data_IF_550221381211
#
_entry.id   IF_550221381211
#
_cell.length_a   1.000
_cell.length_b   1.000
_cell.length_c   1.000
_cell.angle_alpha   90.00
_cell.angle_beta   90.00
_cell.angle_gamma   90.00
#
_symmetry.space_group_name_H-M   'P 1'
#
loop_
_entity.id
_entity.type
_entity.pdbx_description
1 polymer ?
#
# COMPACT_ATOMS: atom_id res chain seq x y z
N UNK A 1 10.76 -0.17 58.99
CA UNK A 1 9.80 0.87 59.74
C UNK A 1 9.17 1.79 57.81
N UNK A 2 8.02 1.34 57.56
CA UNK A 2 7.10 1.30 57.93
C UNK A 2 6.38 0.28 56.66
N UNK A 3 5.24 -0.40 57.56
CA UNK A 3 4.39 -0.72 56.61
C UNK A 3 3.35 -0.54 55.91
N UNK A 4 2.69 -0.52 55.37
CA UNK A 4 1.06 -0.98 54.63
C UNK A 4 0.90 -1.00 52.76
N UNK A 5 0.27 -2.13 52.35
CA UNK A 5 -0.64 -3.05 52.75
C UNK A 5 -2.15 -2.36 52.02
N UNK A 6 -2.33 -3.83 51.25
CA UNK A 6 -4.09 -3.80 50.68
C UNK A 6 -4.86 -2.33 49.91
N UNK A 7 -5.86 -2.45 48.78
CA UNK A 7 -6.75 -3.83 48.60
C UNK A 7 -7.86 -3.63 47.12
N UNK A 8 -7.61 -4.41 46.41
CA UNK A 8 -8.89 -5.05 46.08
C UNK A 8 -9.79 -4.25 44.97
N UNK A 9 -10.55 -4.68 43.98
CA UNK A 9 -11.39 -5.29 43.65
C UNK A 9 -11.88 -5.85 42.32
N UNK A 10 -11.88 -7.26 42.39
CA UNK A 10 -13.16 -7.87 41.49
C UNK A 10 -14.54 -7.93 41.98
N UNK A 11 -15.24 -7.61 40.78
CA UNK A 11 -16.71 -7.95 40.50
C UNK A 11 -17.29 -7.99 39.03
N UNK A 12 -17.63 -9.39 39.31
CA UNK A 12 -18.13 -10.01 38.21
C UNK A 12 -19.79 -9.57 38.07
N UNK A 13 -20.82 -9.38 36.98
CA UNK A 13 -22.12 -9.39 37.02
C UNK A 13 -22.54 -10.59 35.67
N UNK A 14 -22.84 -11.58 35.85
CA UNK A 14 -23.54 -12.40 35.03
C UNK A 14 -25.02 -11.84 34.23
N UNK A 15 -25.22 -12.20 33.30
CA UNK A 15 -26.16 -12.18 32.67
C UNK A 15 -26.84 -13.27 31.53
N UNK A 16 -27.43 -14.23 31.75
CA UNK A 16 -28.35 -15.14 30.78
C UNK A 16 -29.70 -15.57 31.07
N UNK A 17 -30.18 -15.13 30.03
CA UNK A 17 -31.69 -15.57 29.76
C UNK A 17 -31.89 -15.49 28.55
N UNK A 18 -32.00 -17.13 28.22
CA UNK A 18 -33.36 -18.18 27.94
C UNK A 18 -33.95 -17.64 26.89
N UNK A 19 -34.03 -18.15 25.40
CA UNK A 19 -35.37 -18.77 24.53
C UNK A 19 -36.94 -18.53 24.29
N UNK A 20 -37.14 -18.23 23.39
CA UNK A 20 -38.09 -19.01 22.85
C UNK A 20 -38.41 -19.29 21.47
N UNK A 21 -38.66 -20.89 21.04
CA UNK A 21 -38.76 -21.03 19.84
C UNK A 21 -40.48 -21.20 19.92
N UNK A 22 -40.33 -21.18 17.95
CA UNK A 22 -41.16 -21.71 17.14
C UNK A 22 -41.60 -21.18 15.86
N UNK A 23 -41.50 -21.90 14.74
CA UNK A 23 -41.68 -22.77 14.48
C UNK A 23 -42.72 -23.00 13.58
N UNK A 24 -42.53 -23.54 12.14
CA UNK A 24 -43.64 -24.05 11.12
C UNK A 24 -43.34 -24.22 9.76
N UNK A 25 -43.66 -24.95 9.03
CA UNK A 25 -43.84 -24.75 7.56
C UNK A 25 -42.58 -24.81 6.86
N UNK A 26 -41.99 -25.77 5.77
CA UNK A 26 -42.13 -26.94 5.21
C UNK A 26 -42.81 -26.35 3.59
N UNK A 27 -41.50 -26.71 3.09
CA UNK A 27 -41.60 -27.20 1.65
C UNK A 27 -40.80 -27.50 0.80
N UNK A 28 -41.00 -28.93 0.31
CA UNK A 28 -40.05 -29.74 -0.38
C UNK A 28 -40.56 -29.45 -1.98
N UNK A 29 -39.37 -28.87 -2.49
CA UNK A 29 -39.53 -28.71 -3.98
C UNK A 29 -38.44 -29.82 -5.02
N UNK A 30 -39.19 -30.82 -5.10
CA UNK A 30 -38.34 -31.67 -6.11
C UNK A 30 -39.26 -31.49 -7.14
N UNK A 31 -38.22 -30.77 -8.33
CA UNK A 31 -38.43 -30.59 -9.83
C UNK A 31 -37.44 -31.31 -10.48
N UNK A 32 -37.80 -32.59 -11.43
CA UNK A 32 -36.72 -33.29 -12.14
C UNK A 32 -36.83 -32.46 -13.38
N UNK A 33 -35.37 -32.69 -14.21
CA UNK A 33 -34.84 -32.93 -15.78
C UNK A 33 -34.67 -32.15 -16.44
N UNK A 34 -34.00 -31.88 -17.38
CA UNK A 34 -33.87 -31.82 -18.61
C UNK A 34 -33.47 -30.37 -19.33
N UNK A 35 -31.99 -31.04 -20.10
CA UNK A 35 -32.06 -29.44 -21.00
C UNK A 35 -30.50 -29.33 -20.47
N UNK A 36 -29.79 -29.53 -22.07
CA UNK A 36 -28.22 -29.39 -22.47
C UNK A 36 -28.65 -27.69 -22.51
N UNK A 37 -27.43 -26.97 -21.96
CA UNK A 37 -26.64 -26.11 -22.79
C UNK A 37 -25.36 -25.73 -21.51
N UNK A 38 -23.77 -26.06 -22.81
CA UNK A 38 -22.82 -25.43 -22.54
C UNK A 38 -23.25 -23.79 -22.10
N UNK A 39 -23.02 -23.09 -21.02
CA UNK A 39 -22.31 -22.22 -20.78
C UNK A 39 -21.23 -21.93 -19.90
N UNK A 40 -19.95 -21.16 -21.11
CA UNK A 40 -18.80 -20.96 -20.28
C UNK A 40 -18.92 -20.28 -19.54
N UNK A 41 -19.58 -19.50 -18.49
CA UNK A 41 -19.31 -18.12 -17.98
C UNK A 41 -18.19 -18.25 -17.15
N UNK A 42 -17.18 -17.61 -18.08
CA UNK A 42 -15.83 -16.99 -17.60
C UNK A 42 -16.27 -15.80 -16.44
N UNK A 43 -16.41 -16.02 -15.46
CA UNK A 43 -16.27 -14.94 -14.32
C UNK A 43 -14.92 -14.42 -14.47
N UNK A 44 -14.79 -13.50 -14.89
CA UNK A 44 -13.30 -12.30 -14.71
C UNK A 44 -13.65 -11.76 -13.79
N UNK A 45 -13.09 -12.29 -12.64
CA UNK A 45 -13.24 -11.82 -11.35
C UNK A 45 -12.00 -10.86 -11.28
N UNK A 46 -12.31 -9.50 -11.81
CA UNK A 46 -10.73 -8.08 -11.82
C UNK A 46 -10.97 -7.92 -9.98
N UNK A 47 -9.89 -8.39 -9.23
CA UNK A 47 -9.83 -7.91 -8.05
C UNK A 47 -9.32 -6.59 -8.32
N UNK A 48 -9.73 -5.60 -8.45
CA UNK A 48 -9.83 -4.15 -8.18
C UNK A 48 -9.04 -4.56 -6.51
N UNK A 49 -8.33 -4.38 -5.67
CA UNK A 49 -8.07 -4.48 -4.37
C UNK A 49 -8.07 -3.14 -4.42
N UNK A 50 -9.07 -2.24 -3.43
CA UNK A 50 -9.50 -1.13 -3.58
C UNK A 50 -8.90 -0.43 -1.94
N UNK A 51 -7.54 0.24 -2.22
CA UNK A 51 -6.63 1.09 -1.62
C UNK A 51 -7.95 2.20 -0.57
N UNK A 52 -7.86 2.32 0.32
CA UNK A 52 -8.77 3.22 0.95
C UNK A 52 -9.52 4.31 0.85
N UNK A 53 -10.20 5.41 1.02
CA UNK A 53 -10.75 6.27 0.10
C UNK A 53 -9.86 7.54 0.09
N UNK A 54 -8.63 7.69 -0.44
CA UNK A 54 -7.73 8.91 -0.34
C UNK A 54 -8.57 10.44 -0.63
N UNK A 55 -8.51 10.75 -0.16
CA UNK A 55 -9.09 11.92 -0.89
C UNK A 55 -8.31 12.61 -2.22
N UNK A 56 -9.61 12.49 -3.48
CA UNK A 56 -8.89 12.79 -4.64
C UNK A 56 -7.86 13.67 -5.03
N UNK A 57 -8.64 14.97 -3.91
CA UNK A 57 -7.95 16.13 -3.83
C UNK A 57 -6.08 15.87 -2.73
N UNK A 58 -6.07 15.32 -2.28
CA UNK A 58 -4.86 15.05 -1.86
C UNK A 58 -4.14 14.11 -2.60
N UNK A 59 -4.76 13.56 -3.59
CA UNK A 59 -3.74 12.42 -3.86
C UNK A 59 -3.05 13.51 -5.30
N UNK A 60 -3.96 13.94 -5.99
CA UNK A 60 -4.02 15.33 -7.29
C UNK A 60 -2.86 15.75 -6.54
N UNK A 61 -2.98 16.78 -5.27
CA UNK A 61 -1.83 17.65 -4.88
C UNK A 61 -0.39 16.98 -4.93
N UNK A 62 -0.55 15.70 -4.48
CA UNK A 62 0.82 15.12 -3.80
C UNK A 62 1.51 14.47 -5.43
N UNK A 63 1.04 13.81 -6.71
CA UNK A 63 0.77 13.36 -7.92
C UNK A 63 1.51 14.38 -8.68
N UNK A 64 0.69 16.07 -8.89
CA UNK A 64 1.19 16.77 -9.07
C UNK A 64 2.57 17.69 -8.82
N UNK A 65 2.61 17.67 -7.08
CA UNK A 65 3.76 17.86 -6.37
C UNK A 65 4.94 16.54 -7.51
N UNK A 66 4.50 15.59 -7.15
CA UNK A 66 5.51 14.48 -7.73
C UNK A 66 6.10 14.16 -9.48
N UNK A 67 5.35 15.21 -10.31
CA UNK A 67 5.51 15.62 -11.81
C UNK A 67 5.37 16.84 -12.43
N UNK A 68 6.36 17.86 -11.85
CA UNK A 68 6.06 19.01 -12.13
C UNK A 68 6.27 19.24 -13.69
N UNK A 69 4.99 20.53 -14.42
CA UNK A 69 4.66 20.28 -15.47
C UNK A 69 3.77 18.93 -16.47
N UNK A 70 3.58 17.86 -15.64
CA UNK A 70 2.55 17.07 -16.04
C UNK A 70 0.95 17.49 -15.48
N UNK A 71 0.22 17.57 -16.57
CA UNK A 71 -1.47 17.82 -16.38
C UNK A 71 -1.62 16.61 -15.56
N UNK A 72 -2.20 16.74 -14.32
CA UNK A 72 -2.50 15.69 -13.33
C UNK A 72 -4.16 15.94 -12.64
N UNK A 73 -4.96 14.92 -12.93
CA UNK A 73 -6.38 14.90 -12.25
C UNK A 73 -6.79 13.98 -11.66
N UNK A 74 -7.28 14.12 -10.40
CA UNK A 74 -8.02 12.85 -9.98
C UNK A 74 -9.33 13.02 -9.85
N UNK A 75 -10.41 12.43 -10.13
CA UNK A 75 -11.86 12.36 -9.63
C UNK A 75 -12.30 11.23 -8.71
N UNK A 76 -13.16 11.46 -8.43
CA UNK A 76 -14.23 10.44 -7.09
C UNK A 76 -15.06 10.18 -8.26
N UNK A 77 -15.58 9.09 -8.55
CA UNK A 77 -16.86 8.33 -8.48
C UNK A 77 -17.94 8.33 -7.76
N UNK A 78 -19.30 8.31 -8.45
CA UNK A 78 -20.62 8.46 -7.25
C UNK A 78 -20.11 6.69 -6.36
N UNK A 79 -19.40 5.89 -6.38
CA UNK A 79 -18.88 4.73 -5.47
C UNK A 79 -17.79 4.89 -4.44
N UNK A 80 -17.36 6.25 -4.71
CA UNK A 80 -16.09 7.24 -3.70
C UNK A 80 -15.08 6.39 -4.58
N UNK A 81 -15.15 5.54 -5.41
CA UNK A 81 -13.60 5.48 -6.06
C UNK A 81 -12.68 6.23 -6.64
N UNK A 82 -11.80 6.52 -5.98
CA UNK A 82 -10.66 7.52 -6.77
C UNK A 82 -10.27 7.05 -8.35
N UNK A 83 -10.08 7.97 -9.26
CA UNK A 83 -9.09 7.60 -10.00
C UNK A 83 -8.65 8.87 -10.54
N UNK A 84 -7.30 8.68 -10.91
CA UNK A 84 -6.23 9.59 -11.19
C UNK A 84 -5.70 9.12 -12.65
N UNK A 85 -4.96 10.53 -13.30
CA UNK A 85 -4.68 10.52 -14.37
C UNK A 85 -3.46 11.53 -14.41
N UNK A 86 -2.34 11.15 -15.36
CA UNK A 86 -0.82 12.55 -15.44
C UNK A 86 -0.90 12.01 -16.78
N UNK A 87 -1.13 12.94 -17.67
CA UNK A 87 -1.32 13.48 -18.82
C UNK A 87 -2.07 12.63 -19.94
N UNK A 88 -3.04 12.32 -19.25
CA UNK A 88 -3.71 11.15 -19.81
C UNK A 88 -3.88 9.72 -19.16
N UNK A 89 -2.40 9.13 -19.20
CA UNK A 89 -2.34 7.97 -18.69
C UNK A 89 -3.02 7.64 -17.07
N UNK A 90 -4.17 6.83 -16.87
CA UNK A 90 -4.06 6.09 -15.78
C UNK A 90 -3.03 5.93 -14.66
N UNK A 91 -3.60 6.44 -13.64
CA UNK A 91 -2.40 5.79 -12.71
C UNK A 91 -3.50 5.10 -11.32
N UNK A 92 -2.89 4.16 -10.94
CA UNK A 92 -3.03 3.50 -9.58
C UNK A 92 -2.85 4.30 -8.29
N UNK A 93 -4.10 4.90 -7.57
CA UNK A 93 -3.31 5.20 -6.12
C UNK A 93 -2.61 4.52 -5.55
N UNK A 94 -1.53 4.76 -4.73
CA UNK A 94 -0.92 3.38 -4.14
C UNK A 94 -1.49 4.10 -2.63
N UNK A 95 -0.46 3.25 -1.63
CA UNK A 95 -0.31 3.84 -0.59
C UNK A 95 0.05 5.14 0.04
N UNK A 96 -0.60 5.59 1.41
CA UNK A 96 0.42 6.69 2.39
C UNK A 96 1.44 6.19 2.73
N UNK A 97 1.88 4.74 2.64
CA UNK A 97 3.19 3.90 3.09
C UNK A 97 3.02 3.71 4.63
N UNK A 98 1.91 3.70 5.15
CA UNK A 98 0.81 3.91 6.62
C UNK A 98 0.54 1.90 6.44
N UNK A 99 -0.42 1.89 5.61
CA UNK A 99 -0.88 0.72 5.46
C UNK A 99 -0.11 -0.16 4.49
N UNK A 100 -0.09 -1.94 5.23
CA UNK A 100 1.07 -2.51 4.61
C UNK A 100 0.88 -3.35 3.41
N UNK A 101 0.68 -2.70 2.54
CA UNK A 101 0.12 -3.46 1.15
C UNK A 101 0.49 -3.39 0.54
N UNK A 102 1.56 -2.06 -0.17
CA UNK A 102 2.60 -1.70 -1.55
C UNK A 102 3.60 -1.58 -0.97
N UNK A 103 4.04 -2.76 -0.96
CA UNK A 103 5.84 -2.74 -0.75
C UNK A 103 6.51 -3.08 -1.89
N UNK A 104 7.66 -3.05 -2.23
CA UNK A 104 8.78 -3.19 -3.17
C UNK A 104 10.22 -3.27 -2.76
N UNK A 105 11.07 -3.86 -3.12
CA UNK A 105 12.87 -3.49 -2.89
C UNK A 105 12.84 -2.91 -4.51
N UNK A 106 14.32 -2.16 -4.72
CA UNK A 106 14.86 -2.19 -5.79
C UNK A 106 15.86 -3.35 -6.21
N UNK A 107 15.48 -3.52 -7.40
CA UNK A 107 15.84 -4.72 -7.56
C UNK A 107 16.56 -5.09 -8.88
N UNK A 108 17.55 -3.53 -9.34
CA UNK A 108 18.42 -3.56 -9.87
C UNK A 108 19.68 -3.60 -9.31
N UNK A 109 20.69 -4.48 -10.10
CA UNK A 109 22.18 -4.70 -9.56
C UNK A 109 22.48 -3.14 -8.80
N UNK A 110 22.09 -2.44 -9.82
CA UNK A 110 23.48 -1.15 -9.27
C UNK A 110 22.36 -0.11 -8.63
N UNK A 111 21.10 -0.50 -8.08
CA UNK A 111 20.45 0.05 -7.51
C UNK A 111 19.63 1.30 -8.55
N UNK A 112 18.72 2.52 -8.13
CA UNK A 112 17.72 3.03 -9.21
C UNK A 112 18.39 4.64 -8.90
N UNK A 113 17.55 5.68 -10.12
CA UNK A 113 17.48 6.85 -9.53
C UNK A 113 16.51 7.25 -9.51
N UNK A 114 15.61 7.68 -8.47
CA UNK A 114 14.89 8.19 -8.39
C UNK A 114 14.77 9.54 -9.35
N UNK A 115 13.64 9.86 -9.96
CA UNK A 115 13.09 11.24 -10.78
C UNK A 115 12.47 11.84 -10.36
N UNK A 116 12.38 13.12 -10.72
CA UNK A 116 10.93 14.07 -9.97
C UNK A 116 9.58 14.54 -11.19
N UNK A 117 9.81 13.71 -11.52
CA UNK A 117 8.60 13.25 -12.94
C UNK A 117 8.60 11.96 -13.45
N UNK A 118 7.14 11.95 -13.58
CA UNK A 118 6.29 10.54 -14.09
C UNK A 118 7.03 10.35 -15.72
N UNK A 119 7.33 11.51 -16.39
CA UNK A 119 8.32 11.27 -17.79
C UNK A 119 9.38 11.15 -17.28
N UNK A 120 10.01 9.57 -18.18
CA UNK A 120 11.66 9.72 -17.53
C UNK A 120 12.71 10.49 -18.46
N UNK A 121 12.33 11.46 -19.42
CA UNK A 121 13.09 12.22 -20.05
C UNK A 121 13.38 13.52 -19.41
N UNK A 122 11.64 13.93 -18.75
CA UNK A 122 11.59 15.33 -18.44
C UNK A 122 12.12 15.33 -17.07
N UNK A 123 12.53 14.21 -16.19
CA UNK A 123 12.59 14.12 -14.66
C UNK A 123 14.06 14.48 -14.68
N UNK A 124 14.64 15.30 -13.27
CA UNK A 124 15.50 15.48 -12.99
C UNK A 124 16.24 14.50 -11.39
N UNK A 125 17.09 14.05 -11.38
CA UNK A 125 17.35 13.30 -10.27
C UNK A 125 17.09 13.70 -9.28
N UNK A 126 16.82 13.06 -8.05
CA UNK A 126 16.19 13.59 -6.94
C UNK A 126 17.41 12.85 -5.81
N UNK A 127 17.51 11.40 -5.88
CA UNK A 127 18.65 10.50 -5.20
C UNK A 127 18.54 9.23 -6.35
N UNK A 128 19.46 9.07 -5.72
CA UNK A 128 20.38 7.31 -6.00
C UNK A 128 19.95 6.35 -4.62
N UNK A 129 18.99 5.30 -4.67
CA UNK A 129 19.00 4.29 -3.63
C UNK A 129 19.53 3.13 -4.32
N UNK A 130 19.65 2.62 -3.44
CA UNK A 130 20.43 1.07 -3.72
C UNK A 130 20.08 -0.09 -3.92
N UNK A 131 20.28 -1.00 -4.34
CA UNK A 131 19.87 -2.35 -4.15
C UNK A 131 19.45 -2.86 -2.98
N UNK A 132 18.19 -3.91 -3.39
CA UNK A 132 17.11 -4.25 -1.93
C UNK A 132 16.88 -3.32 -1.07
N UNK A 133 16.59 -1.71 -0.98
CA UNK A 133 16.59 -0.74 -0.52
C UNK A 133 14.19 -1.06 -0.52
N UNK A 134 13.93 -1.06 0.78
CA UNK A 134 12.56 -1.40 0.84
C UNK A 134 11.88 0.17 0.75
N UNK A 135 10.94 0.17 -0.45
CA UNK A 135 10.37 1.15 -0.93
C UNK A 135 8.76 0.66 -0.66
N UNK A 136 8.15 2.07 -0.25
CA UNK A 136 6.70 2.15 -0.29
C UNK A 136 6.20 2.67 -1.71
N UNK A 137 5.36 1.79 -2.31
CA UNK A 137 4.71 2.46 -3.66
C UNK A 137 3.63 3.51 -3.54
N UNK A 138 3.67 4.63 -3.16
CA UNK A 138 2.12 5.40 -3.27
C UNK A 138 1.84 5.83 -4.52
N UNK A 139 2.07 5.73 -5.68
CA UNK A 139 1.30 5.39 -7.01
C UNK A 139 1.82 4.68 -8.36
N UNK A 140 0.80 4.19 -9.11
CA UNK A 140 1.73 3.34 -10.08
C UNK A 140 1.08 3.06 -11.35
N UNK A 141 1.54 3.36 -12.66
CA UNK A 141 1.20 3.10 -13.77
C UNK A 141 1.12 1.70 -14.18
N UNK A 142 -0.13 0.63 -13.94
CA UNK A 142 -0.25 -0.55 -14.83
C UNK A 142 -0.80 -0.56 -16.12
N UNK A 143 0.28 -1.46 -16.70
CA UNK A 143 -0.53 -1.62 -18.33
C UNK A 143 -0.80 -3.34 -18.32
N UNK A 144 -1.85 -3.83 -18.32
CA UNK A 144 -1.94 -5.26 -18.05
C UNK A 144 -1.88 -5.99 -17.03
N UNK A 145 -1.92 -5.27 -15.71
CA UNK A 145 -1.39 -5.88 -14.65
C UNK A 145 -0.01 -5.37 -14.35
N UNK A 146 1.41 -5.42 -15.23
CA UNK A 146 2.12 -4.77 -14.93
C UNK A 146 2.90 -3.50 -15.07
N UNK A 147 3.90 -3.61 -13.72
CA UNK A 147 3.97 -2.19 -13.16
C UNK A 147 4.84 -1.59 -13.94
N UNK A 148 4.58 -0.48 -14.79
CA UNK A 148 5.10 0.01 -15.76
C UNK A 148 6.48 1.54 -15.24
N UNK A 149 5.71 1.74 -14.34
CA UNK A 149 6.26 3.23 -13.89
C UNK A 149 5.55 3.15 -12.16
N UNK A 150 6.53 3.47 -11.23
CA UNK A 150 5.86 3.69 -9.84
C UNK A 150 6.20 4.99 -9.38
N UNK A 151 5.39 5.65 -9.02
CA UNK A 151 6.40 6.86 -7.79
C UNK A 151 6.46 6.34 -6.31
N UNK A 152 7.53 6.03 -5.79
CA UNK A 152 7.89 5.36 -5.00
C UNK A 152 8.68 6.26 -3.49
N UNK A 153 8.87 6.15 -2.40
CA UNK A 153 9.30 6.24 -1.43
C UNK A 153 10.16 5.80 -0.75
N UNK A 154 11.46 5.83 -0.67
CA UNK A 154 12.39 5.05 0.50
C UNK A 154 11.98 5.35 1.60
N UNK A 155 11.49 4.63 2.43
CA UNK A 155 11.35 4.28 3.50
C UNK A 155 12.50 3.65 5.00
N UNK A 156 12.54 3.98 6.22
CA UNK A 156 12.83 3.10 6.78
C UNK A 156 12.31 1.86 7.25
N UNK A 157 13.43 0.60 7.39
CA UNK A 157 12.79 -0.66 7.58
C UNK A 157 11.97 -0.57 9.10
N UNK A 158 12.59 0.33 10.41
CA UNK A 158 12.34 0.30 11.82
C UNK A 158 11.30 0.96 11.65
N UNK A 159 10.21 1.48 10.77
CA UNK A 159 9.08 2.21 10.55
C UNK A 159 8.13 1.33 10.27
N UNK A 160 7.94 0.10 9.43
CA UNK A 160 7.25 -1.03 8.93
C UNK A 160 7.12 -2.30 10.29
N UNK A 161 6.00 -2.10 11.10
CA UNK A 161 5.87 -3.19 11.79
C UNK A 161 6.48 -4.72 11.29
N UNK A 162 6.08 -4.55 9.97
CA UNK A 162 5.86 -5.95 9.40
C UNK A 162 7.49 -6.63 9.39
N UNK A 163 8.81 -5.27 9.24
CA UNK A 163 9.75 -5.59 8.92
C UNK A 163 10.85 -5.92 10.23
N UNK A 164 9.98 -6.57 11.40
CA UNK A 164 10.36 -7.00 13.22
C UNK A 164 10.72 -8.37 12.51
N UNK A 165 11.77 -8.69 12.65
CA UNK A 165 12.09 -10.38 12.29
C UNK A 165 11.77 -10.72 11.03
N UNK A 166 11.45 -9.51 10.01
CA UNK A 166 11.30 -10.90 8.53
C UNK A 166 12.66 -10.54 7.71
N UNK A 167 12.68 -11.39 6.85
CA UNK A 167 14.04 -11.46 6.29
C UNK A 167 14.18 -10.68 4.87
N UNK A 168 13.04 -10.75 4.46
CA UNK A 168 12.58 -9.70 3.20
C UNK A 168 13.35 -8.20 3.46
N UNK A 169 13.38 -7.65 5.02
CA UNK A 169 13.78 -6.08 5.43
C UNK A 169 15.33 -6.47 5.92
N UNK A 170 15.64 -7.43 5.46
CA UNK A 170 17.41 -7.77 6.12
C UNK A 170 18.10 -7.19 5.51
N UNK A 171 18.61 -5.85 5.64
CA UNK A 171 19.62 -5.38 4.52
C UNK A 171 18.59 -3.93 3.87
N UNK A 172 17.59 -3.97 4.13
CA UNK A 172 17.07 -3.08 3.16
C UNK A 172 16.76 -1.46 3.58
N UNK A 173 17.82 -1.28 4.18
CA UNK A 173 17.98 -0.04 4.33
C UNK A 173 19.03 0.15 3.52
N UNK A 174 19.44 0.31 2.51
CA UNK A 174 20.25 0.46 1.53
C UNK A 174 20.67 2.26 1.70
N UNK A 175 22.20 2.73 1.44
CA UNK A 175 22.49 4.10 1.67
C UNK A 175 21.67 4.84 0.43
N UNK A 176 21.51 6.29 0.39
CA UNK A 176 20.97 6.81 -0.04
C UNK A 176 21.59 8.05 -0.67
N UNK A 177 21.81 7.88 -1.80
CA UNK A 177 22.60 9.40 -2.75
C UNK A 177 21.81 10.14 -3.06
N UNK A 178 21.93 11.16 -2.70
CA UNK A 178 21.22 12.72 -2.87
C UNK A 178 21.46 13.03 -4.14
N UNK A 179 20.81 13.69 -4.84
CA UNK A 179 21.21 14.66 -5.91
C UNK A 179 20.45 15.83 -6.19
N UNK A 180 19.94 16.10 -5.14
CA UNK A 180 19.82 18.01 -4.24
C UNK A 180 19.86 18.05 -2.87
N UNK A 181 19.60 19.27 -2.40
CA UNK A 181 19.98 19.73 -0.98
C UNK A 181 18.99 18.88 -0.11
N UNK A 182 19.44 18.45 0.62
CA UNK A 182 18.80 17.59 2.04
C UNK A 182 19.04 18.79 3.33
N UNK A 183 17.62 18.43 4.01
CA UNK A 183 17.74 19.47 5.10
C UNK A 183 18.31 18.99 6.52
N UNK A 184 18.57 17.54 6.38
CA UNK A 184 19.58 16.86 7.02
C UNK A 184 18.92 15.66 8.57
N UNK A 185 17.43 16.00 8.10
CA UNK A 185 16.08 15.56 9.02
C UNK A 185 16.49 14.30 8.44
N UNK A 186 16.67 13.37 9.34
CA UNK A 186 15.65 12.03 8.68
C UNK A 186 14.57 11.59 8.41
N UNK A 187 14.21 10.62 7.35
CA UNK A 187 12.57 10.44 7.01
C UNK A 187 12.93 9.52 8.44
N UNK A 188 11.30 10.15 8.80
CA UNK A 188 10.83 9.42 9.89
C UNK A 188 9.36 9.45 9.83
N UNK A 189 8.56 8.07 10.41
CA UNK A 189 7.09 8.12 10.52
C UNK A 189 6.43 8.87 11.52
N UNK A 190 5.76 9.51 11.57
CA UNK A 190 5.53 10.83 12.42
C UNK A 190 3.98 10.59 13.55
N UNK A 191 3.77 10.80 14.60
CA UNK A 191 2.41 9.89 14.91
C UNK A 191 1.08 10.26 14.47
N UNK A 192 0.93 11.06 13.56
CA UNK A 192 -0.06 11.59 12.88
C UNK A 192 -0.02 10.36 11.87
N UNK A 193 0.55 9.41 11.85
CA UNK A 193 0.78 8.72 10.65
C UNK A 193 1.51 9.04 9.02
N UNK A 194 2.07 10.13 8.97
CA UNK A 194 3.07 11.14 7.89
C UNK A 194 4.38 10.56 8.12
N UNK A 195 5.13 10.35 7.06
CA UNK A 195 6.29 10.22 6.76
C UNK A 195 6.78 12.09 6.38
N UNK A 196 8.10 11.76 7.33
CA UNK A 196 8.59 13.69 7.36
C UNK A 196 10.05 13.59 7.71
N UNK A 197 10.56 14.55 6.81
CA UNK A 197 11.73 14.95 7.00
C UNK A 197 12.83 14.48 5.50
N UNK A 198 13.43 14.19 5.44
CA UNK A 198 14.17 14.12 3.65
C UNK A 198 14.57 12.51 3.45
N UNK A 199 12.95 12.13 3.55
CA UNK A 199 12.38 11.34 2.50
C UNK A 199 12.78 10.91 0.86
N UNK A 200 13.83 10.10 0.38
CA UNK A 200 13.84 10.19 -0.77
C UNK A 200 12.71 9.60 -1.41
N UNK A 201 12.28 10.03 -2.68
CA UNK A 201 10.79 9.91 -3.16
C UNK A 201 11.11 10.28 -5.13
N UNK A 202 10.15 9.76 -5.72
CA UNK A 202 10.51 10.14 -6.92
C UNK A 202 9.87 8.73 -7.64
N UNK A 203 10.01 9.05 -8.91
CA UNK A 203 9.58 7.90 -10.14
C UNK A 203 10.26 6.99 -10.57
N UNK A 204 10.21 5.93 -10.77
CA UNK A 204 11.38 5.16 -11.30
C UNK A 204 10.37 3.62 -11.73
N UNK A 205 11.31 3.19 -13.27
CA UNK A 205 10.39 2.20 -14.04
C UNK A 205 10.23 0.90 -13.50
N UNK A 206 9.08 0.53 -13.39
CA UNK A 206 8.50 -0.67 -12.69
C UNK A 206 9.47 -1.71 -13.00
N UNK A 207 10.11 -2.33 -13.81
CA UNK A 207 10.96 -3.30 -14.41
C UNK A 207 12.38 -3.17 -13.19
N UNK A 208 12.66 -2.00 -12.70
CA UNK A 208 13.53 -1.88 -11.61
C UNK A 208 13.16 -2.26 -10.40
N UNK A 209 11.45 -2.70 -10.40
CA UNK A 209 11.05 -2.67 -8.78
C UNK A 209 10.57 -4.04 -8.65
N UNK A 210 11.25 -4.89 -7.96
CA UNK A 210 10.90 -6.33 -7.17
C UNK A 210 8.96 -6.06 -6.55
N UNK A 211 8.39 -5.96 -6.77
CA UNK A 211 7.19 -5.65 -6.13
C UNK A 211 6.41 -6.71 -5.17
N UNK A 212 6.47 -6.54 -3.92
CA UNK A 212 6.10 -8.04 -3.00
C UNK A 212 4.31 -7.98 -3.35
N UNK A 213 4.65 -8.92 -4.55
CA UNK A 213 2.97 -9.34 -4.26
C UNK A 213 2.29 -9.28 -3.40
N UNK A 214 2.37 -9.80 -2.18
CA UNK A 214 1.15 -9.78 -1.10
C UNK A 214 1.61 -9.50 0.06
N UNK A 215 2.46 -7.69 -0.26
CA UNK A 215 2.47 -6.81 1.05
C UNK A 215 3.94 -7.99 1.57
N UNK A 216 4.17 -7.17 2.62
CA UNK A 216 4.93 -7.80 3.71
C UNK A 216 4.50 -8.52 4.63
N UNK A 217 4.66 -9.98 4.57
CA UNK A 217 4.05 -10.61 5.98
C UNK A 217 4.78 -11.70 7.12
N UNK A 218 3.99 -11.45 7.79
CA UNK A 218 4.59 -12.76 9.09
C UNK A 218 5.05 -14.07 8.87
N UNK A 219 4.78 -14.86 7.84
CA UNK A 219 4.52 -16.16 7.33
C UNK A 219 6.27 -15.69 6.84
N UNK A 220 6.24 -14.41 6.04
CA UNK A 220 8.07 -14.41 5.34
C UNK A 220 8.73 -14.48 6.39
N UNK A 221 8.85 -14.43 7.28
CA UNK A 221 9.70 -14.66 8.72
C UNK A 221 11.14 -15.81 9.01
N UNK A 222 10.45 -16.59 7.73
CA UNK A 222 11.19 -17.84 8.15
C UNK A 222 11.30 -18.68 9.18
N UNK A 223 10.54 -18.51 10.25
CA UNK A 223 10.53 -19.70 11.58
C UNK A 223 9.98 -20.55 11.05
#
# INVERSE_FOLDING_TARGET
MTTMLVNSSRKAIAGSVKGRVRGLLGRRQIINSCGWTLSLVVLLTASAASAAPGDAHALQVMLQASSPGSAVACTRDTHGNTACTIDGTAIDAGDDCTSNLSFGAVGAENGVTLKDSFKPAAGKAVAHVGVNQLLCLRAAQRKDGVLVRALVMAIPTRTVKLCKGNAMCKGADAPIEWKRPTTGIACTLKPDGHYAGDCASGWVDGKDIEEYSMGLKPEDTGA
#
